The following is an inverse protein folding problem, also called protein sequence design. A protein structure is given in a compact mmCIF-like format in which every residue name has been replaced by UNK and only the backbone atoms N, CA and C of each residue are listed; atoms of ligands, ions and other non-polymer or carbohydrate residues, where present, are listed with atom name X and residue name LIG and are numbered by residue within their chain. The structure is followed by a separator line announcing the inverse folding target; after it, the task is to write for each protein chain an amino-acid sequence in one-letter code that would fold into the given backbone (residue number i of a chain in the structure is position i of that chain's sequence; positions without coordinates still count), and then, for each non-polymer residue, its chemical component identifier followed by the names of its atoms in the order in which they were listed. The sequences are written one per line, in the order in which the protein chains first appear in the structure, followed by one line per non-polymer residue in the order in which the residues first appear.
data_IF_755229159830
#
_entry.id   IF_755229159830
#
_cell.length_a   1.000
_cell.length_b   1.000
_cell.length_c   1.000
_cell.angle_alpha   90.00
_cell.angle_beta   90.00
_cell.angle_gamma   90.00
#
_symmetry.space_group_name_H-M   'P 1'
#
loop_
_entity.id
_entity.type
_entity.pdbx_description
1 polymer ?
#
# COMPACT_ATOMS: atom_id res chain seq x y z
N UNK A 1 9.07 -13.95 29.68
CA UNK A 1 9.11 -14.10 27.99
C UNK A 1 9.90 -13.21 27.17
N UNK A 2 10.73 -14.24 26.20
CA UNK A 2 11.45 -13.74 25.52
C UNK A 2 11.39 -12.58 24.43
N UNK A 3 11.24 -11.20 24.89
CA UNK A 3 10.56 -10.31 23.95
C UNK A 3 10.71 -10.46 22.13
N UNK A 4 9.73 -10.52 21.63
CA UNK A 4 9.55 -10.91 20.14
C UNK A 4 10.68 -9.90 19.29
N UNK A 5 11.40 -10.42 18.65
CA UNK A 5 12.68 -9.89 17.63
C UNK A 5 11.68 -8.82 17.08
N UNK A 6 12.06 -7.62 16.82
CA UNK A 6 11.53 -6.38 15.71
C UNK A 6 11.75 -6.94 14.47
N UNK A 7 10.73 -7.31 13.66
CA UNK A 7 11.04 -7.66 11.68
C UNK A 7 11.74 -6.52 11.65
N UNK A 8 12.81 -7.05 10.15
CA UNK A 8 14.24 -6.52 9.84
C UNK A 8 13.52 -5.19 8.87
N UNK A 9 12.42 -5.32 8.41
CA UNK A 9 11.94 -4.20 7.42
C UNK A 9 11.59 -3.42 8.37
N UNK A 10 11.20 -3.11 9.93
CA UNK A 10 10.72 -1.98 10.38
C UNK A 10 11.96 -1.22 11.35
N UNK A 11 12.74 -2.41 11.63
CA UNK A 11 14.41 -2.24 11.93
C UNK A 11 14.90 -0.84 11.20
N UNK A 12 14.30 -1.49 9.35
CA UNK A 12 14.95 -0.71 8.27
C UNK A 12 14.81 0.89 8.99
N UNK A 13 13.17 0.48 8.65
CA UNK A 13 12.30 1.93 9.15
C UNK A 13 13.05 2.68 10.09
N UNK A 14 13.00 2.15 11.69
CA UNK A 14 13.96 3.12 12.13
C UNK A 14 15.06 3.24 12.76
N UNK A 15 16.11 3.00 11.45
CA UNK A 15 16.82 3.02 11.34
C UNK A 15 17.93 2.24 12.30
N UNK A 16 17.61 1.42 13.06
CA UNK A 16 18.64 0.43 13.82
C UNK A 16 18.18 -0.70 12.79
N UNK A 17 18.49 -1.01 11.38
CA UNK A 17 18.97 -2.28 10.93
C UNK A 17 20.39 -2.30 10.36
N UNK A 18 20.95 -3.14 10.79
CA UNK A 18 22.35 -4.15 10.60
C UNK A 18 22.68 -5.06 10.00
N UNK A 19 23.02 -5.18 8.76
CA UNK A 19 23.43 -6.39 8.49
C UNK A 19 23.86 -7.49 8.69
N UNK A 20 25.15 -7.11 9.31
CA UNK A 20 25.92 -7.94 10.42
C UNK A 20 25.22 -8.42 11.63
N UNK A 21 23.96 -7.88 12.25
CA UNK A 21 23.13 -8.29 13.29
C UNK A 21 22.23 -9.05 13.27
N UNK A 22 21.51 -8.51 11.99
CA UNK A 22 19.57 -8.76 11.90
C UNK A 22 19.47 -9.60 10.09
N UNK A 23 20.77 -9.78 9.56
CA UNK A 23 20.25 -11.05 8.63
C UNK A 23 20.08 -10.12 7.66
N UNK A 24 20.05 -10.24 6.06
CA UNK A 24 20.10 -9.74 4.98
C UNK A 24 18.76 -9.40 4.89
N UNK A 25 17.98 -8.39 4.57
CA UNK A 25 16.62 -8.08 3.72
C UNK A 25 16.13 -8.63 2.76
N UNK A 26 15.61 -9.77 2.99
CA UNK A 26 15.08 -10.07 1.52
C UNK A 26 14.63 -9.35 0.83
N UNK A 27 14.45 -9.00 -0.78
CA UNK A 27 14.50 -7.97 -1.70
C UNK A 27 13.19 -8.72 -1.88
N UNK A 28 12.08 -7.89 -1.27
CA UNK A 28 10.81 -8.32 -1.90
C UNK A 28 10.80 -8.60 -3.49
N UNK A 29 10.28 -9.48 -3.91
CA UNK A 29 10.10 -9.69 -4.84
C UNK A 29 8.91 -9.25 -5.69
N UNK A 30 9.23 -8.38 -6.77
CA UNK A 30 8.50 -7.46 -7.76
C UNK A 30 7.27 -7.94 -7.56
N UNK A 31 6.05 -6.53 -7.15
CA UNK A 31 4.91 -6.84 -6.68
C UNK A 31 4.30 -6.68 -8.22
N UNK A 32 2.91 -7.53 -8.13
CA UNK A 32 2.37 -7.98 -8.88
C UNK A 32 0.73 -7.09 -8.83
N UNK A 33 0.42 -6.16 -9.33
CA UNK A 33 -0.68 -5.40 -9.50
C UNK A 33 -2.19 -6.97 -9.83
N UNK A 34 -2.39 -6.81 -8.71
CA UNK A 34 -3.41 -7.98 -8.60
C UNK A 34 -4.76 -7.74 -10.04
N UNK A 35 -5.51 -8.73 -10.34
CA UNK A 35 -6.71 -8.46 -11.10
C UNK A 35 -8.35 -8.15 -10.64
N UNK A 36 -9.06 -7.30 -11.31
CA UNK A 36 -10.30 -7.35 -10.50
C UNK A 36 -10.73 -8.55 -10.47
N UNK A 37 -11.95 -8.68 -9.43
CA UNK A 37 -12.77 -9.61 -9.12
C UNK A 37 -13.45 -9.90 -10.55
N UNK A 38 -13.73 -11.57 -10.66
CA UNK A 38 -14.70 -11.74 -12.26
C UNK A 38 -16.14 -11.06 -11.75
N UNK A 39 -16.77 -10.65 -11.05
CA UNK A 39 -18.31 -10.59 -10.43
C UNK A 39 -18.15 -9.10 -10.49
N UNK A 40 -16.69 -8.25 -10.58
CA UNK A 40 -16.71 -6.60 -10.75
C UNK A 40 -17.86 -5.93 -12.43
N UNK A 41 -18.90 -5.22 -11.93
CA UNK A 41 -19.32 -4.75 -13.28
C UNK A 41 -18.39 -3.76 -13.91
N UNK A 42 -18.75 -3.18 -15.36
CA UNK A 42 -17.76 -2.35 -16.13
C UNK A 42 -17.82 -1.05 -14.87
N UNK A 43 -18.91 -1.16 -13.99
CA UNK A 43 -18.85 0.45 -13.64
C UNK A 43 -17.27 0.14 -12.06
N UNK A 44 -17.64 -0.67 -11.89
CA UNK A 44 -16.36 -1.31 -10.77
C UNK A 44 -15.49 -1.77 -11.27
N UNK A 45 -14.90 -2.28 -12.45
CA UNK A 45 -13.70 -2.73 -13.30
C UNK A 45 -13.22 -0.87 -13.78
N UNK A 46 -14.16 0.01 -14.02
CA UNK A 46 -13.42 0.91 -14.50
C UNK A 46 -12.98 1.64 -13.04
N UNK A 47 -13.55 1.95 -11.98
CA UNK A 47 -12.88 2.03 -10.70
C UNK A 47 -11.63 1.60 -10.42
N UNK A 48 -12.10 0.35 -10.55
CA UNK A 48 -10.60 -0.57 -10.39
C UNK A 48 -9.06 -0.11 -11.10
N UNK A 49 -9.63 0.18 -12.85
CA UNK A 49 -8.78 0.35 -13.49
C UNK A 49 -8.00 1.44 -13.25
N UNK A 50 -8.51 2.90 -12.74
CA UNK A 50 -8.57 4.23 -12.00
C UNK A 50 -7.52 4.10 -10.92
N UNK A 51 -7.45 3.58 -9.84
CA UNK A 51 -7.09 2.92 -8.79
C UNK A 51 -5.12 2.33 -9.22
N UNK A 52 -5.92 1.11 -9.92
CA UNK A 52 -4.16 0.46 -10.91
C UNK A 52 -3.68 1.64 -11.61
N UNK A 53 -4.33 2.48 -12.20
CA UNK A 53 -2.94 3.92 -12.95
C UNK A 53 -2.74 4.49 -11.72
N UNK A 54 -3.00 4.81 -10.85
CA UNK A 54 -2.44 5.64 -9.51
C UNK A 54 -1.61 4.86 -8.85
N UNK A 55 -1.94 3.62 -8.35
CA UNK A 55 -1.26 2.79 -7.23
C UNK A 55 -0.27 2.20 -7.76
N UNK A 56 -0.11 1.27 -9.55
CA UNK A 56 0.94 0.39 -9.91
C UNK A 56 2.00 1.20 -9.96
N UNK A 57 2.24 2.14 -10.37
CA UNK A 57 4.05 2.31 -10.85
C UNK A 57 4.45 3.22 -8.96
N UNK A 58 3.97 3.03 -8.31
CA UNK A 58 4.56 3.30 -7.16
C UNK A 58 5.21 1.99 -6.57
N UNK A 59 4.63 0.17 -6.99
CA UNK A 59 5.44 -0.76 -6.98
C UNK A 59 4.76 -1.25 -5.40
N UNK A 60 4.07 -1.20 -4.70
CA UNK A 60 4.10 -1.71 -3.35
C UNK A 60 2.61 -2.37 -3.42
N UNK A 61 2.10 -2.21 -3.98
CA UNK A 61 0.47 -3.24 -4.11
C UNK A 61 1.11 -4.58 -5.12
N UNK A 62 0.04 -5.08 -3.98
CA UNK A 62 1.21 -6.70 -4.65
C UNK A 62 -0.48 -7.70 -4.46
N UNK A 63 -1.13 -8.94 -4.78
CA UNK A 63 -1.55 -9.68 -4.63
C UNK A 63 -2.30 -9.99 -3.38
N UNK A 64 -1.60 -9.59 -2.37
CA UNK A 64 -1.99 -9.50 -0.89
C UNK A 64 -3.34 -8.66 -0.67
N UNK A 65 -3.02 -7.29 -1.44
CA UNK A 65 -4.25 -6.56 -1.20
C UNK A 65 -5.29 -6.38 -2.16
N UNK A 66 -5.43 -7.74 -2.95
CA UNK A 66 -6.90 -7.39 -3.86
C UNK A 66 -8.11 -7.49 -3.01
N UNK A 67 -8.22 -8.01 -2.01
CA UNK A 67 -9.09 -7.90 -0.90
C UNK A 67 -9.57 -6.70 -0.48
N UNK A 68 -9.02 -5.99 0.25
CA UNK A 68 -8.13 -4.02 0.43
C UNK A 68 -9.25 -3.34 -0.48
N UNK A 69 -8.15 -3.70 -2.22
CA UNK A 69 -8.45 -2.89 -3.30
C UNK A 69 -10.20 -3.27 -3.51
N UNK A 70 -10.45 -4.80 -3.31
CA UNK A 70 -12.22 -4.73 -3.70
C UNK A 70 -12.72 -3.95 -2.95
N UNK A 71 -12.70 -3.92 -1.82
CA UNK A 71 -13.20 -2.86 -0.70
C UNK A 71 -13.44 -1.71 -0.88
N UNK A 72 -12.04 -0.76 -1.51
CA UNK A 72 -11.87 0.30 -1.36
C UNK A 72 -12.61 0.45 -3.08
N UNK A 73 -12.70 -0.22 -3.94
CA UNK A 73 -13.57 0.35 -4.98
C UNK A 73 -15.08 0.15 -4.72
N UNK A 74 -15.61 -0.91 -4.25
CA UNK A 74 -17.29 -0.86 -4.12
C UNK A 74 -17.32 0.24 -2.81
N UNK A 75 -16.55 0.49 -1.83
CA UNK A 75 -16.82 1.81 -1.17
C UNK A 75 -17.19 2.94 -1.92
N UNK A 76 -15.75 3.46 -2.99
CA UNK A 76 -15.55 4.58 -3.12
C UNK A 76 -16.58 4.35 -4.73
N UNK A 77 -17.11 3.50 -4.97
CA UNK A 77 -17.87 3.52 -6.33
C UNK A 77 -19.51 4.01 -5.29
N UNK A 78 -19.55 3.76 -4.18
CA UNK A 78 -20.98 3.76 -3.73
C UNK A 78 -20.56 5.26 -2.87
N UNK A 79 -19.71 5.61 -3.16
CA UNK A 79 -19.62 7.58 -2.41
C UNK A 79 -19.88 8.25 -3.56
N UNK A 80 -19.85 7.55 -4.73
CA UNK A 80 -19.73 8.48 -5.89
C UNK A 80 -20.95 8.42 -6.64
N UNK A 81 -21.80 7.45 -6.19
CA UNK A 81 -23.00 7.01 -6.77
C UNK A 81 -24.84 7.07 -5.95
N UNK A 82 -23.93 6.85 -4.35
CA UNK A 82 -25.15 6.86 -3.32
C UNK A 82 -25.52 8.09 -2.57
N UNK A 83 -26.49 8.62 -3.08
CA UNK A 83 -26.61 10.07 -1.92
C UNK A 83 -27.40 9.14 -0.64
N UNK A 84 -26.83 7.91 -0.19
CA UNK A 84 -27.24 7.67 1.20
C UNK A 84 -25.99 7.18 1.37
N UNK A 85 -24.90 7.58 1.54
CA UNK A 85 -23.34 7.23 1.69
C UNK A 85 -23.50 7.60 3.18
N UNK A 86 -23.19 6.70 4.34
CA UNK A 86 -23.54 6.87 5.65
C UNK A 86 -21.57 7.36 5.67
N UNK A 87 -21.85 8.50 7.16
CA UNK A 87 -20.74 8.71 7.89
C UNK A 87 -19.34 7.06 8.47
N UNK A 88 -20.54 6.16 8.25
CA UNK A 88 -19.72 4.98 8.59
C UNK A 88 -18.84 4.82 7.80
N UNK A 89 -19.60 4.58 6.77
CA UNK A 89 -18.82 4.24 5.20
C UNK A 89 -17.85 4.98 4.96
N UNK A 90 -18.15 6.22 5.01
CA UNK A 90 -16.70 7.18 4.71
C UNK A 90 -15.83 6.84 5.46
N UNK A 91 -15.92 6.73 6.94
CA UNK A 91 -14.84 6.50 8.16
C UNK A 91 -13.98 5.14 7.46
N UNK A 92 -14.87 4.01 6.86
CA UNK A 92 -14.18 2.93 6.65
C UNK A 92 -13.56 3.39 5.35
N UNK A 93 -14.25 4.02 4.34
CA UNK A 93 -13.02 4.29 3.07
C UNK A 93 -11.94 4.82 3.15
N UNK A 94 -12.07 5.40 4.53
CA UNK A 94 -10.98 6.53 4.87
C UNK A 94 -9.34 5.62 5.25
N UNK A 95 -10.11 4.59 5.98
CA UNK A 95 -9.64 3.66 6.80
C UNK A 95 -8.59 3.03 6.23
N UNK A 96 -9.45 2.51 4.94
CA UNK A 96 -8.60 2.03 3.99
C UNK A 96 -7.77 2.78 3.05
N UNK A 97 -8.13 3.73 2.90
CA UNK A 97 -7.10 4.75 1.78
C UNK A 97 -6.35 4.62 2.64
N UNK A 98 -6.35 4.85 3.54
CA UNK A 98 -4.81 5.12 4.44
C UNK A 98 -4.13 4.04 4.64
N UNK A 99 -4.59 2.68 4.83
CA UNK A 99 -4.08 1.31 4.63
C UNK A 99 -3.51 0.98 3.02
N UNK A 100 -3.74 1.63 2.11
CA UNK A 100 -3.62 1.31 1.04
C UNK A 100 -2.20 2.54 0.28
N UNK A 101 -2.13 3.53 1.29
CA UNK A 101 -1.46 4.58 1.01
C UNK A 101 -1.80 5.45 -0.01
N UNK A 102 -3.01 5.49 0.27
CA UNK A 102 -3.87 7.14 -0.18
C UNK A 102 -3.95 7.99 -0.05
N UNK A 103 -3.30 8.49 1.53
CA UNK A 103 -3.08 9.74 2.22
C UNK A 103 -1.59 9.94 2.13
N UNK A 104 -1.30 11.67 2.20
CA UNK A 104 -0.03 11.49 1.98
C UNK A 104 0.46 11.24 3.36
N UNK A 105 0.41 10.99 3.86
CA UNK A 105 1.00 10.50 5.69
C UNK A 105 1.43 9.27 5.30
N UNK A 106 0.69 8.49 4.91
CA UNK A 106 0.54 7.22 4.61
C UNK A 106 1.04 6.26 3.32
N UNK A 107 0.96 7.39 2.14
CA UNK A 107 2.07 7.26 1.23
C UNK A 107 3.43 7.72 1.25
N UNK A 108 3.87 8.32 2.18
CA UNK A 108 5.22 8.57 2.99
C UNK A 108 6.25 7.32 3.59
N UNK A 109 4.39 6.58 4.39
CA UNK A 109 5.23 5.47 5.12
C UNK A 109 5.36 4.27 4.15
N UNK A 110 4.61 3.92 3.10
CA UNK A 110 5.04 3.10 2.18
C UNK A 110 6.00 2.44 1.54
N UNK A 111 6.42 1.09 2.00
CA UNK A 111 7.72 0.68 1.39
C UNK A 111 8.12 0.57 0.20
N UNK A 112 8.40 1.59 -0.83
CA UNK A 112 9.18 1.82 -2.05
C UNK A 112 9.83 0.56 -2.50
N UNK A 113 10.12 0.02 -3.53
CA UNK A 113 10.69 -0.36 -4.36
C UNK A 113 12.37 0.42 -4.24
N UNK A 114 13.31 -0.22 -3.52
CA UNK A 114 14.58 0.85 -3.54
C UNK A 114 15.29 0.84 -5.07
N UNK A 115 14.89 1.81 -5.42
CA UNK A 115 15.41 3.19 -6.03
C UNK A 115 16.93 3.11 -5.82
N UNK A 116 18.10 2.46 -6.69
CA UNK A 116 19.34 3.07 -6.54
C UNK A 116 19.49 4.05 -6.47
N UNK A 117 19.08 5.07 -5.26
CA UNK A 117 19.14 6.31 -5.07
C UNK A 117 20.73 6.45 -4.63
N UNK A 118 21.15 6.56 -5.44
CA UNK A 118 23.03 6.95 -5.19
C UNK A 118 23.04 8.61 -4.77
N UNK A 119 21.61 9.08 -4.47
CA UNK A 119 21.39 10.73 -4.18
C UNK A 119 21.04 10.40 -3.05
N UNK A 120 21.32 9.73 -2.10
CA UNK A 120 21.32 10.27 -0.30
C UNK A 120 21.34 11.63 -0.01
N UNK A 121 20.71 12.30 0.07
CA UNK A 121 21.23 13.99 0.06
C UNK A 121 22.32 14.38 1.64
N UNK A 122 22.17 13.03 2.91
CA UNK A 122 23.08 13.19 3.38
C UNK A 122 24.47 12.29 3.29
N UNK A 123 24.69 11.95 1.51
CA UNK A 123 26.08 11.09 1.37
C UNK A 123 27.13 11.84 1.02
N UNK A 124 27.01 13.61 1.46
CA UNK A 124 27.84 14.38 1.11
C UNK A 124 28.64 14.60 2.34
N UNK A 125 27.98 14.35 3.18
CA UNK A 125 28.34 14.78 4.63
C UNK A 125 30.13 13.97 5.30
#
# INVERSE_FOLDING_TARGET
MPAKKTPNSLKLIQGNYRPSRHGEINKRQECIYPEPPSYFDDNLIQVWTETKTILEPHGYIDKVHAVYLEIYCKLLHESRTSENFTAAKLTQLRLISADLGCTPISFERMPRPSQDDTSNPFDGF
#
